data_IF_265796264794
#
_entry.id   IF_265796264794
#
_cell.length_a   1.000
_cell.length_b   1.000
_cell.length_c   1.000
_cell.angle_alpha   90.00
_cell.angle_beta   90.00
_cell.angle_gamma   90.00
#
_symmetry.space_group_name_H-M   'P 1'
#
loop_
_entity.id
_entity.type
_entity.pdbx_description
1 polymer ?
#
# COMPACT_ATOMS: atom_id res chain seq x y z
N UNK A 1 -6.90 37.99 11.26
CA UNK A 1 -7.30 38.07 12.17
C UNK A 1 -7.73 36.61 12.26
N UNK A 2 -7.40 36.10 13.44
CA UNK A 2 -7.25 33.91 13.41
C UNK A 2 -9.20 34.24 14.05
N UNK A 3 -9.66 33.21 13.67
CA UNK A 3 -10.70 32.54 14.37
C UNK A 3 -10.52 31.98 15.67
N UNK A 4 -11.38 32.84 16.46
CA UNK A 4 -11.05 32.67 18.17
C UNK A 4 -11.65 30.84 18.26
N UNK A 5 -11.87 30.41 19.61
CA UNK A 5 -12.60 29.56 19.67
C UNK A 5 -13.69 29.27 19.79
N UNK A 6 -14.61 30.09 20.30
CA UNK A 6 -16.45 30.33 19.89
C UNK A 6 -16.61 30.15 18.40
N UNK A 7 -15.99 31.33 17.68
CA UNK A 7 -16.40 31.07 16.21
C UNK A 7 -15.61 29.80 15.68
N UNK A 8 -15.02 29.16 15.85
CA UNK A 8 -14.26 28.03 15.47
C UNK A 8 -15.63 26.92 15.76
N UNK A 9 -16.05 26.98 16.59
CA UNK A 9 -17.31 26.14 17.41
C UNK A 9 -18.55 26.21 16.70
N UNK A 10 -19.23 27.59 16.41
CA UNK A 10 -20.22 27.88 15.81
C UNK A 10 -20.15 27.36 14.37
N UNK A 11 -18.70 27.64 13.77
CA UNK A 11 -18.68 27.36 12.01
C UNK A 11 -18.88 25.34 11.88
N UNK A 12 -18.14 24.92 12.83
CA UNK A 12 -18.44 23.61 13.18
C UNK A 12 -19.53 22.95 13.22
N UNK A 13 -20.45 23.89 13.90
CA UNK A 13 -21.85 23.22 14.07
C UNK A 13 -22.76 23.68 13.16
N UNK A 14 -22.42 24.81 12.49
CA UNK A 14 -23.41 25.21 11.05
C UNK A 14 -22.75 23.96 10.07
N UNK A 15 -21.54 23.92 9.60
CA UNK A 15 -21.00 22.99 8.81
C UNK A 15 -21.78 21.58 9.03
N UNK A 16 -21.66 21.03 10.29
CA UNK A 16 -21.94 19.79 10.88
C UNK A 16 -24.03 19.63 10.59
N UNK A 17 -24.47 20.72 10.87
CA UNK A 17 -25.97 20.84 10.67
C UNK A 17 -26.32 20.28 9.16
N UNK A 18 -25.45 21.42 8.52
CA UNK A 18 -25.49 20.96 6.72
C UNK A 18 -25.21 19.95 6.28
N UNK A 19 -24.52 19.32 6.76
CA UNK A 19 -23.61 17.68 6.49
C UNK A 19 -25.04 16.74 6.94
N UNK A 20 -25.52 16.39 8.18
CA UNK A 20 -26.59 15.89 8.61
C UNK A 20 -27.15 15.74 7.46
N UNK A 21 -28.25 17.53 7.22
CA UNK A 21 -28.93 17.68 6.46
C UNK A 21 -29.07 16.73 5.04
N UNK A 22 -27.55 16.74 4.63
CA UNK A 22 -27.40 15.85 3.44
C UNK A 22 -27.34 14.60 3.33
N UNK A 23 -27.82 14.11 4.72
CA UNK A 23 -27.50 12.50 4.80
C UNK A 23 -28.67 11.95 4.35
N UNK A 24 -28.92 10.60 3.57
CA UNK A 24 -30.00 9.91 2.99
C UNK A 24 -31.20 9.50 4.66
N UNK A 25 -30.25 8.80 5.55
CA UNK A 25 -31.24 8.35 6.59
C UNK A 25 -30.17 9.19 8.04
N UNK A 26 -30.80 10.65 8.45
CA UNK A 26 -30.11 10.43 9.67
C UNK A 26 -30.00 9.54 10.74
N UNK A 27 -29.52 9.56 11.95
CA UNK A 27 -29.65 8.62 13.27
C UNK A 27 -30.98 9.86 14.23
N UNK A 28 -31.51 9.21 15.17
CA UNK A 28 -32.21 9.89 15.87
C UNK A 28 -31.50 11.06 16.59
N UNK A 29 -30.75 10.96 17.47
CA UNK A 29 -29.73 11.74 17.50
C UNK A 29 -29.73 13.16 16.82
N UNK A 30 -29.09 12.67 15.48
CA UNK A 30 -28.90 13.78 14.54
C UNK A 30 -30.08 14.85 14.01
N UNK A 31 -31.27 13.37 14.10
CA UNK A 31 -33.01 14.52 13.94
C UNK A 31 -33.04 14.75 15.05
N UNK A 32 -32.98 14.65 16.72
CA UNK A 32 -33.53 15.45 17.28
C UNK A 32 -32.61 16.97 16.90
N UNK A 33 -31.28 16.80 16.88
CA UNK A 33 -30.30 17.85 16.74
C UNK A 33 -30.85 19.08 15.78
N UNK A 34 -31.17 18.12 14.43
CA UNK A 34 -32.20 19.23 13.23
C UNK A 34 -33.72 19.92 13.68
N UNK A 35 -34.33 19.39 14.32
CA UNK A 35 -35.31 19.70 14.95
C UNK A 35 -35.22 20.62 16.25
N UNK A 36 -34.26 20.58 16.82
CA UNK A 36 -33.58 21.56 17.85
C UNK A 36 -33.34 22.64 17.76
N UNK A 37 -32.39 22.61 16.05
CA UNK A 37 -31.86 23.89 15.32
C UNK A 37 -32.44 24.58 14.68
N UNK A 38 -33.70 23.90 14.05
CA UNK A 38 -34.74 24.83 13.52
C UNK A 38 -35.66 25.58 14.36
N UNK A 39 -36.16 24.90 15.52
CA UNK A 39 -37.11 25.77 17.02
C UNK A 39 -36.85 27.04 16.63
N UNK A 40 -37.96 27.85 16.52
CA UNK A 40 -37.57 29.26 16.68
C UNK A 40 -37.26 29.84 18.03
N UNK A 41 -38.40 29.55 19.05
CA UNK A 41 -38.69 29.33 20.60
C UNK A 41 -37.61 28.37 21.70
N UNK A 42 -36.42 28.27 21.28
CA UNK A 42 -35.86 27.59 22.23
C UNK A 42 -35.75 27.40 23.36
N UNK A 43 -36.06 26.74 23.98
CA UNK A 43 -36.26 27.21 25.96
C UNK A 43 -34.61 26.68 26.68
N UNK A 44 -34.70 27.04 27.36
CA UNK A 44 -33.28 27.06 28.21
C UNK A 44 -32.75 25.14 28.20
N UNK A 45 -33.75 24.55 27.89
CA UNK A 45 -33.29 23.03 28.12
C UNK A 45 -32.91 22.41 26.55
N UNK A 46 -33.99 23.08 25.77
CA UNK A 46 -33.59 22.71 24.29
C UNK A 46 -32.01 23.65 24.05
N UNK A 47 -31.48 24.27 24.33
CA UNK A 47 -30.36 24.83 24.58
C UNK A 47 -29.39 23.76 24.81
N UNK A 48 -29.43 23.35 26.11
CA UNK A 48 -28.85 22.69 26.34
C UNK A 48 -28.41 21.41 26.13
N UNK A 49 -29.85 20.56 25.62
CA UNK A 49 -29.65 19.09 24.80
C UNK A 49 -29.20 19.67 23.41
N UNK A 50 -29.72 20.67 23.08
CA UNK A 50 -28.61 21.06 21.58
C UNK A 50 -27.36 20.96 22.00
N UNK A 51 -26.83 21.50 23.08
CA UNK A 51 -25.46 21.80 23.36
C UNK A 51 -24.44 19.97 23.89
N UNK A 52 -24.89 19.39 24.73
CA UNK A 52 -24.90 17.94 24.42
C UNK A 52 -24.84 17.06 23.08
N UNK A 53 -26.07 16.83 22.03
CA UNK A 53 -26.14 16.40 21.16
C UNK A 53 -24.70 16.70 20.26
N UNK A 54 -24.41 18.03 20.15
CA UNK A 54 -23.09 19.06 19.77
C UNK A 54 -21.77 18.17 19.71
N UNK A 55 -21.90 18.25 21.38
CA UNK A 55 -20.53 17.60 22.09
C UNK A 55 -20.55 15.87 21.54
N UNK A 56 -21.61 15.17 21.85
CA UNK A 56 -21.64 13.78 21.53
C UNK A 56 -21.20 13.75 19.67
N UNK A 57 -21.61 14.76 18.43
CA UNK A 57 -21.17 14.71 17.47
C UNK A 57 -19.96 15.06 17.07
N UNK A 58 -19.01 15.78 18.01
CA UNK A 58 -17.80 16.06 17.87
C UNK A 58 -16.86 15.35 18.37
N UNK A 59 -17.72 14.24 19.63
CA UNK A 59 -16.77 12.89 20.28
C UNK A 59 -16.88 11.78 19.05
N UNK A 60 -17.87 11.20 18.39
CA UNK A 60 -18.00 10.61 16.99
C UNK A 60 -17.11 11.16 16.30
N UNK A 61 -17.11 11.85 15.21
CA UNK A 61 -16.27 12.93 14.63
C UNK A 61 -15.20 12.44 14.87
N UNK A 62 -14.42 12.78 16.03
CA UNK A 62 -12.81 12.40 16.71
C UNK A 62 -12.46 10.89 16.73
N UNK A 63 -13.40 10.58 17.20
CA UNK A 63 -13.21 8.63 17.13
C UNK A 63 -13.31 8.19 15.68
N UNK A 64 -14.38 8.70 14.96
CA UNK A 64 -14.30 8.45 13.21
C UNK A 64 -12.91 8.70 13.10
N UNK A 65 -12.12 10.18 12.96
CA UNK A 65 -10.97 10.74 12.43
C UNK A 65 -10.10 9.79 13.06
N UNK A 66 -9.77 8.80 14.14
CA UNK A 66 -8.66 8.22 15.20
C UNK A 66 -8.81 7.18 14.54
N UNK A 67 -9.89 6.53 14.27
CA UNK A 67 -9.82 5.23 13.65
C UNK A 67 -9.56 5.36 12.21
N UNK A 68 -9.70 6.13 11.41
CA UNK A 68 -9.31 6.06 10.24
C UNK A 68 -8.01 6.29 9.88
N UNK A 69 -7.08 7.17 10.78
CA UNK A 69 -5.56 7.42 10.92
C UNK A 69 -5.10 6.23 11.45
N UNK A 70 -5.52 5.19 12.37
CA UNK A 70 -4.81 4.13 12.58
C UNK A 70 -5.05 3.51 11.82
N UNK A 71 -6.23 3.33 10.15
CA UNK A 71 -5.99 2.31 9.59
C UNK A 71 -5.63 2.36 8.45
N UNK A 72 -4.95 3.77 8.09
CA UNK A 72 -4.11 4.35 7.37
C UNK A 72 -2.78 3.90 7.70
N UNK A 73 -2.48 4.31 8.73
CA UNK A 73 -1.10 3.70 9.77
C UNK A 73 -1.30 1.88 9.19
N UNK A 74 -2.39 1.34 9.37
CA UNK A 74 -2.03 -0.38 8.63
C UNK A 74 -1.71 -0.59 7.44
N UNK A 75 -2.83 0.17 6.60
CA UNK A 75 -2.57 0.22 5.27
C UNK A 75 -1.41 0.82 4.67
N UNK A 76 -0.38 1.37 5.28
CA UNK A 76 0.52 1.86 5.04
C UNK A 76 1.88 0.72 5.25
N UNK A 77 2.01 0.31 6.32
CA UNK A 77 2.47 -0.95 6.73
C UNK A 77 2.31 -1.88 5.82
N UNK A 78 1.32 -2.31 5.63
CA UNK A 78 0.88 -3.62 4.74
C UNK A 78 1.00 -3.22 3.21
N UNK A 79 1.35 -2.00 2.68
CA UNK A 79 1.58 -1.61 1.27
C UNK A 79 3.38 -1.72 1.13
N UNK A 80 4.10 -1.05 2.20
CA UNK A 80 5.75 -0.86 2.55
C UNK A 80 5.89 -2.45 2.80
N UNK A 81 5.53 -3.32 3.17
CA UNK A 81 5.60 -4.98 2.82
C UNK A 81 5.52 -5.75 1.60
N UNK A 82 4.24 -5.35 1.35
CA UNK A 82 4.32 -5.46 -0.21
C UNK A 82 4.88 -4.79 -0.73
N UNK A 83 5.68 -3.81 -1.21
CA UNK A 83 6.48 -2.92 -1.81
C UNK A 83 8.31 -4.12 -2.11
N UNK A 84 8.41 -4.10 -0.20
CA UNK A 84 9.48 -4.46 0.04
C UNK A 84 9.74 -6.14 -0.57
N UNK A 85 8.50 -6.86 -0.70
CA UNK A 85 8.34 -8.26 -1.55
C UNK A 85 8.68 -8.12 -2.76
N UNK A 86 7.91 -7.27 -3.25
CA UNK A 86 7.93 -7.05 -5.15
C UNK A 86 9.54 -6.42 -5.30
N UNK A 87 10.23 -5.76 -4.53
CA UNK A 87 11.08 -5.16 -4.78
C UNK A 87 12.60 -6.53 -4.48
N UNK A 88 12.40 -7.60 -3.59
CA UNK A 88 13.44 -8.78 -3.34
C UNK A 88 13.00 -9.38 -4.58
N UNK A 89 11.73 -9.66 -5.22
CA UNK A 89 11.42 -10.52 -5.97
C UNK A 89 12.08 -10.07 -7.46
N UNK A 90 11.89 -8.83 -8.08
CA UNK A 90 12.45 -7.71 -9.33
C UNK A 90 14.18 -8.10 -8.96
N UNK A 91 14.69 -7.84 -7.88
CA UNK A 91 15.96 -8.20 -7.49
C UNK A 91 16.50 -9.97 -7.89
N UNK A 92 15.98 -10.43 -7.03
CA UNK A 92 15.93 -12.33 -7.67
C UNK A 92 15.87 -12.50 -9.15
N UNK A 93 14.89 -11.48 -9.79
CA UNK A 93 14.71 -11.52 -10.98
C UNK A 93 15.91 -11.29 -11.70
N UNK A 94 16.41 -10.34 -11.82
CA UNK A 94 18.02 -9.70 -12.08
C UNK A 94 18.34 -10.44 -11.94
N UNK A 95 18.93 -11.36 -11.10
CA UNK A 95 20.09 -12.04 -10.49
C UNK A 95 19.74 -13.35 -11.35
N UNK A 96 18.64 -13.75 -11.30
CA UNK A 96 18.37 -14.88 -12.23
C UNK A 96 18.87 -14.51 -13.85
N UNK A 97 18.47 -13.30 -14.46
CA UNK A 97 18.88 -13.09 -15.94
C UNK A 97 20.09 -12.63 -15.57
N UNK A 98 20.97 -12.26 -14.65
CA UNK A 98 22.25 -12.04 -14.50
C UNK A 98 23.06 -13.29 -14.63
N UNK A 99 22.59 -14.67 -14.63
CA UNK A 99 23.43 -15.88 -14.72
C UNK A 99 22.81 -15.66 -16.66
N UNK A 100 22.30 -15.59 -17.22
CA UNK A 100 22.27 -16.23 -19.04
C UNK A 100 23.28 -15.18 -19.41
N UNK A 101 23.32 -13.79 -18.61
CA UNK A 101 24.88 -13.07 -19.31
C UNK A 101 25.57 -13.74 -19.10
N UNK A 102 26.10 -14.08 -17.72
CA UNK A 102 27.35 -14.91 -17.26
C UNK A 102 27.71 -16.22 -17.82
N UNK A 103 26.87 -17.24 -18.40
CA UNK A 103 26.51 -18.05 -19.23
C UNK A 103 26.92 -17.79 -20.73
N UNK A 104 27.04 -16.36 -20.72
CA UNK A 104 27.24 -16.27 -22.33
C UNK A 104 25.67 -16.19 -23.11
N UNK A 105 24.66 -16.76 -22.78
CA UNK A 105 23.11 -16.60 -23.43
C UNK A 105 22.72 -15.34 -23.70
N UNK A 106 23.05 -14.35 -23.09
CA UNK A 106 22.25 -13.19 -23.27
C UNK A 106 23.46 -12.19 -23.46
N UNK A 107 23.52 -10.98 -24.61
CA UNK A 107 24.27 -9.90 -24.69
C UNK A 107 24.22 -9.06 -23.39
N UNK A 108 25.17 -8.49 -22.85
CA UNK A 108 25.38 -7.73 -21.66
C UNK A 108 24.68 -6.70 -21.65
N UNK A 109 24.99 -6.07 -23.00
CA UNK A 109 24.58 -4.21 -23.35
C UNK A 109 22.90 -4.43 -24.09
N UNK A 110 22.62 -5.42 -24.54
CA UNK A 110 21.29 -5.07 -25.31
C UNK A 110 20.19 -5.62 -24.82
N UNK A 111 20.49 -6.61 -23.66
CA UNK A 111 19.80 -7.52 -23.11
C UNK A 111 19.08 -8.42 -23.56
N UNK A 112 19.28 -8.87 -25.35
CA UNK A 112 18.94 -9.72 -26.01
C UNK A 112 19.46 -10.72 -25.58
N UNK A 113 18.91 -12.24 -25.80
CA UNK A 113 19.22 -13.65 -26.29
C UNK A 113 20.35 -13.40 -27.47
N UNK A 114 21.70 -14.00 -27.49
CA UNK A 114 22.74 -14.07 -27.81
C UNK A 114 22.36 -14.73 -29.36
N UNK A 115 21.46 -15.60 -29.64
CA UNK A 115 21.00 -16.64 -30.46
C UNK A 115 19.30 -16.54 -30.59
N UNK A 116 18.43 -17.42 -31.50
CA UNK A 116 17.33 -17.09 -31.59
C UNK A 116 16.48 -17.41 -29.98
N UNK A 117 15.16 -16.50 -30.21
CA UNK A 117 14.98 -16.43 -28.53
C UNK A 117 13.98 -17.91 -28.39
N UNK A 118 13.45 -18.69 -29.53
CA UNK A 118 12.88 -20.01 -29.08
C UNK A 118 13.31 -20.70 -29.02
N UNK A 119 15.04 -21.33 -29.40
CA UNK A 119 15.73 -22.11 -29.64
C UNK A 119 15.88 -21.76 -27.80
N UNK A 120 16.95 -20.54 -27.36
CA UNK A 120 17.06 -20.38 -26.17
C UNK A 120 16.08 -21.03 -24.94
N UNK A 121 14.55 -20.57 -25.46
CA UNK A 121 13.88 -20.78 -24.66
C UNK A 121 13.50 -22.30 -24.58
N UNK A 122 13.76 -23.33 -25.14
CA UNK A 122 13.77 -24.63 -25.67
C UNK A 122 14.48 -25.53 -25.01
N UNK A 123 16.01 -25.04 -25.10
CA UNK A 123 16.56 -25.67 -24.42
C UNK A 123 16.44 -25.48 -22.89
N UNK A 124 15.73 -23.65 -22.11
CA UNK A 124 15.93 -23.78 -20.96
C UNK A 124 14.29 -24.81 -20.64
N UNK A 125 13.62 -24.96 -21.33
CA UNK A 125 12.79 -25.64 -21.26
C UNK A 125 12.82 -27.37 -20.60
N UNK A 126 13.87 -27.70 -22.03
CA UNK A 126 14.68 -29.15 -21.69
C UNK A 126 15.49 -29.12 -20.27
N UNK A 127 16.26 -28.11 -20.11
CA UNK A 127 17.02 -28.23 -18.87
C UNK A 127 15.47 -28.25 -17.51
N UNK A 128 14.64 -28.04 -17.72
CA UNK A 128 13.60 -27.59 -16.67
C UNK A 128 12.96 -29.04 -16.34
N UNK A 129 12.39 -29.93 -17.76
CA UNK A 129 12.22 -31.33 -18.36
C UNK A 129 13.34 -32.29 -17.65
N UNK A 130 14.67 -31.87 -17.43
CA UNK A 130 15.82 -32.79 -16.82
C UNK A 130 15.51 -33.04 -15.66
N UNK A 131 15.78 -34.83 -15.19
CA UNK A 131 15.47 -35.25 -14.07
C UNK A 131 16.67 -34.54 -12.88
N UNK A 132 16.19 -34.35 -11.58
CA UNK A 132 16.84 -33.92 -11.00
C UNK A 132 18.12 -34.85 -9.89
N UNK A 133 18.02 -36.47 -10.29
CA UNK A 133 18.95 -37.34 -10.16
C UNK A 133 19.90 -37.36 -11.32
N UNK A 134 20.08 -36.47 -12.41
CA UNK A 134 20.86 -36.22 -13.50
C UNK A 134 22.04 -36.24 -13.32
N UNK A 135 22.92 -37.08 -13.63
CA UNK A 135 24.34 -36.74 -12.71
C UNK A 135 24.86 -35.06 -13.43
N UNK A 136 24.62 -34.89 -14.97
CA UNK A 136 24.97 -33.47 -15.57
C UNK A 136 24.35 -32.58 -14.40
N UNK A 137 24.05 -32.12 -13.26
CA UNK A 137 23.59 -31.67 -12.12
C UNK A 137 24.72 -31.78 -11.32
N UNK A 138 25.58 -32.10 -11.51
CA UNK A 138 26.37 -32.52 -10.16
C UNK A 138 27.76 -31.86 -11.13
N UNK A 139 28.32 -31.86 -12.16
CA UNK A 139 29.37 -31.24 -13.45
C UNK A 139 28.67 -30.06 -13.40
N UNK A 140 27.55 -29.22 -13.50
CA UNK A 140 27.14 -27.84 -13.65
C UNK A 140 27.35 -27.51 -12.81
N UNK A 141 27.04 -27.94 -11.28
CA UNK A 141 27.54 -27.03 -10.25
C UNK A 141 28.74 -26.90 -10.02
N UNK A 142 29.64 -27.45 -10.77
CA UNK A 142 31.27 -27.37 -10.11
C UNK A 142 31.62 -26.38 -11.50
N UNK A 143 31.16 -26.13 -12.81
CA UNK A 143 31.31 -25.22 -13.75
C UNK A 143 30.86 -24.22 -13.63
N UNK A 144 29.52 -24.19 -12.85
CA UNK A 144 28.86 -23.25 -12.30
C UNK A 144 29.39 -22.38 -11.37
N UNK A 145 29.82 -22.69 -10.37
CA UNK A 145 31.05 -22.20 -9.39
C UNK A 145 32.45 -21.75 -9.84
N UNK A 146 32.80 -21.92 -10.59
CA UNK A 146 33.46 -21.87 -11.08
C UNK A 146 33.85 -20.30 -11.97
N UNK A 147 32.46 -20.66 -12.94
CA UNK A 147 32.02 -18.84 -13.59
C UNK A 147 31.77 -17.92 -12.36
N UNK A 148 31.09 -17.90 -10.87
CA UNK A 148 30.85 -17.64 -10.07
C UNK A 148 31.84 -16.97 -9.43
N UNK A 149 32.85 -17.78 -9.42
CA UNK A 149 33.95 -17.30 -8.58
C UNK A 149 34.75 -16.06 -9.90
N UNK A 150 34.73 -16.30 -10.81
CA UNK A 150 35.65 -15.13 -11.36
C UNK A 150 35.11 -13.93 -11.33
N UNK A 151 33.67 -14.21 -11.68
CA UNK A 151 33.02 -12.65 -11.82
C UNK A 151 33.52 -11.99 -10.35
N UNK A 152 33.40 -12.61 -9.56
CA UNK A 152 33.95 -12.16 -8.28
C UNK A 152 35.09 -11.23 -8.28
N UNK A 153 36.14 -11.87 -8.75
CA UNK A 153 37.37 -11.34 -8.56
C UNK A 153 37.60 -10.14 -9.77
N UNK A 154 37.13 -10.43 -10.62
CA UNK A 154 37.26 -9.28 -11.92
C UNK A 154 36.26 -7.86 -11.43
N UNK A 155 35.36 -8.20 -10.30
CA UNK A 155 34.67 -6.98 -9.72
C UNK A 155 35.47 -6.67 -8.32
N UNK A 156 36.58 -6.86 -7.74
CA UNK A 156 37.18 -6.35 -6.73
C UNK A 156 38.63 -6.31 -7.05
N UNK A 157 38.98 -5.94 -8.25
CA UNK A 157 40.13 -5.50 -8.88
C UNK A 157 39.92 -3.97 -9.66
#
# INVERSE_FOLDING_TARGET
MGMNKSEKQEKWAADRVQYIRGLKSPNEQQKLMLILTDKADKTAQDIKTLSLLMKAEQAAEKAQEARAKVMNLIQAEKRAEARAARKARDHALYQSAGLLILAGLVDSQTGKPVDDTAALLGALASLNDLSRDNPKWSDWKIRGQELLNSKKSDSSA
#
